data_IF_169534849086
#
_entry.id   IF_169534849086
#
_cell.length_a   1.000
_cell.length_b   1.000
_cell.length_c   1.000
_cell.angle_alpha   90.00
_cell.angle_beta   90.00
_cell.angle_gamma   90.00
#
_symmetry.space_group_name_H-M   'P 1'
#
loop_
_entity.id
_entity.type
_entity.pdbx_description
1 polymer ?
2 polymer ?
3 non-polymer ?
4 water ?
#
# COMPACT_ATOMS: atom_id res chain seq x y z
N UNK A 11 7.89 6.48 -23.32
CA UNK A 11 9.14 6.84 -22.67
C UNK A 11 9.64 8.20 -23.16
N UNK A 12 9.17 8.61 -24.33
CA UNK A 12 9.51 9.92 -24.88
C UNK A 12 8.25 10.69 -25.25
N UNK A 13 7.19 10.45 -24.49
CA UNK A 13 5.90 11.08 -24.76
C UNK A 13 5.66 12.28 -23.87
N UNK A 14 5.14 13.36 -24.44
CA UNK A 14 4.69 14.50 -23.67
C UNK A 14 3.57 14.04 -22.73
N UNK A 15 3.39 14.74 -21.62
CA UNK A 15 2.41 14.33 -20.64
C UNK A 15 0.98 14.43 -21.20
N UNK A 16 0.77 15.36 -22.14
CA UNK A 16 -0.49 15.43 -22.85
C UNK A 16 -0.66 14.19 -23.72
N UNK A 17 0.45 13.78 -24.33
CA UNK A 17 0.46 12.58 -25.16
C UNK A 17 0.43 11.34 -24.27
N UNK A 18 0.90 11.47 -23.04
CA UNK A 18 0.84 10.39 -22.07
C UNK A 18 -0.60 10.09 -21.70
N UNK A 19 -1.36 11.13 -21.38
CA UNK A 19 -2.77 11.00 -21.04
C UNK A 19 -3.56 10.47 -22.23
N UNK A 20 -3.31 11.04 -23.40
CA UNK A 20 -4.01 10.66 -24.62
C UNK A 20 -3.80 9.18 -24.95
N UNK A 21 -2.59 8.68 -24.69
CA UNK A 21 -2.28 7.28 -24.91
C UNK A 21 -3.05 6.38 -23.95
N UNK A 22 -3.09 6.78 -22.68
CA UNK A 22 -3.76 6.00 -21.65
C UNK A 22 -5.28 6.02 -21.81
N UNK A 23 -5.82 7.20 -22.12
CA UNK A 23 -7.26 7.34 -22.32
C UNK A 23 -7.73 6.51 -23.51
N UNK A 24 -6.96 6.56 -24.59
CA UNK A 24 -7.30 5.85 -25.82
C UNK A 24 -7.18 4.34 -25.63
N UNK A 25 -6.35 3.93 -24.68
CA UNK A 25 -6.10 2.51 -24.45
C UNK A 25 -7.09 1.90 -23.46
N UNK A 26 -8.02 2.71 -22.97
CA UNK A 26 -8.99 2.28 -21.96
C UNK A 26 -9.85 1.10 -22.42
N UNK A 27 -10.02 0.11 -21.55
CA UNK A 27 -10.92 -1.02 -21.82
C UNK A 27 -12.38 -0.57 -21.71
N UNK A 28 -13.29 -1.27 -22.41
CA UNK A 28 -14.71 -0.94 -22.33
C UNK A 28 -15.35 -1.42 -21.03
N UNK A 29 -16.52 -0.87 -20.70
CA UNK A 29 -17.27 -1.34 -19.54
C UNK A 29 -18.19 -2.48 -19.96
N UNK A 30 -17.84 -3.68 -19.59
CA UNK A 30 -18.56 -4.83 -20.00
C UNK A 30 -19.82 -5.05 -19.21
N UNK A 31 -20.74 -5.80 -19.78
CA UNK A 31 -22.00 -6.11 -19.15
C UNK A 31 -21.97 -7.48 -18.58
N UNK A 32 -22.84 -7.73 -17.62
CA UNK A 32 -23.06 -9.08 -17.13
C UNK A 32 -24.31 -9.71 -17.69
N UNK A 41 -29.34 -14.62 -5.09
CA UNK A 41 -28.81 -15.59 -4.15
C UNK A 41 -27.37 -15.27 -3.77
N UNK A 42 -26.66 -16.28 -3.28
CA UNK A 42 -25.26 -16.10 -2.88
C UNK A 42 -24.30 -16.80 -3.84
N UNK A 43 -24.73 -17.95 -4.35
CA UNK A 43 -23.91 -18.72 -5.28
C UNK A 43 -24.01 -18.17 -6.70
N UNK A 44 -25.15 -17.53 -7.00
CA UNK A 44 -25.40 -17.00 -8.34
C UNK A 44 -24.65 -15.70 -8.57
N UNK A 45 -24.53 -14.88 -7.52
CA UNK A 45 -23.88 -13.58 -7.64
C UNK A 45 -22.38 -13.72 -7.81
N UNK A 46 -21.79 -14.69 -7.12
CA UNK A 46 -20.38 -15.00 -7.29
C UNK A 46 -20.10 -15.49 -8.70
N UNK A 47 -21.05 -16.23 -9.26
CA UNK A 47 -20.96 -16.70 -10.63
C UNK A 47 -20.93 -15.53 -11.59
N UNK A 48 -21.72 -14.51 -11.30
CA UNK A 48 -21.76 -13.30 -12.13
C UNK A 48 -20.45 -12.54 -12.07
N UNK A 49 -19.94 -12.32 -10.87
CA UNK A 49 -18.69 -11.58 -10.68
C UNK A 49 -17.51 -12.32 -11.27
N UNK A 50 -17.49 -13.64 -11.07
CA UNK A 50 -16.43 -14.48 -11.60
C UNK A 50 -16.44 -14.48 -13.13
N UNK A 51 -17.64 -14.61 -13.71
CA UNK A 51 -17.79 -14.57 -15.16
C UNK A 51 -17.42 -13.20 -15.73
N UNK A 52 -17.78 -12.15 -15.02
CA UNK A 52 -17.49 -10.79 -15.45
C UNK A 52 -15.98 -10.48 -15.40
N UNK A 53 -15.37 -10.82 -14.28
CA UNK A 53 -13.94 -10.58 -14.08
C UNK A 53 -13.10 -11.35 -15.10
N UNK A 54 -13.56 -12.55 -15.44
CA UNK A 54 -12.84 -13.41 -16.38
C UNK A 54 -12.79 -12.78 -17.77
N UNK A 55 -13.88 -12.12 -18.17
CA UNK A 55 -13.93 -11.46 -19.46
C UNK A 55 -13.22 -10.11 -19.41
N UNK A 56 -13.18 -9.51 -18.23
CA UNK A 56 -12.46 -8.25 -18.04
C UNK A 56 -10.96 -8.47 -18.10
N UNK A 57 -10.51 -9.61 -17.58
CA UNK A 57 -9.09 -9.97 -17.60
C UNK A 57 -8.54 -10.01 -19.02
N UNK A 58 -9.37 -10.47 -19.95
CA UNK A 58 -8.97 -10.54 -21.35
C UNK A 58 -8.70 -9.15 -21.91
N UNK A 59 -9.55 -8.20 -21.54
CA UNK A 59 -9.39 -6.81 -22.01
C UNK A 59 -8.26 -6.10 -21.28
N UNK A 60 -8.03 -6.47 -20.03
CA UNK A 60 -6.97 -5.86 -19.23
C UNK A 60 -5.59 -6.18 -19.77
N UNK A 61 -5.41 -7.43 -20.19
CA UNK A 61 -4.14 -7.89 -20.74
C UNK A 61 -3.76 -7.12 -21.99
N UNK A 62 -4.72 -6.93 -22.88
CA UNK A 62 -4.48 -6.17 -24.10
C UNK A 62 -4.37 -4.67 -23.83
N UNK A 63 -4.97 -4.24 -22.72
CA UNK A 63 -4.80 -2.86 -22.25
C UNK A 63 -3.40 -2.65 -21.72
N UNK A 64 -2.91 -3.64 -20.98
CA UNK A 64 -1.57 -3.60 -20.40
C UNK A 64 -0.51 -3.46 -21.48
N UNK A 65 -0.75 -4.12 -22.62
CA UNK A 65 0.15 -4.04 -23.76
C UNK A 65 0.21 -2.62 -24.33
N UNK A 66 -0.84 -1.85 -24.07
CA UNK A 66 -0.93 -0.49 -24.59
C UNK A 66 -0.47 0.54 -23.55
N UNK A 67 -0.02 0.06 -22.40
CA UNK A 67 0.55 0.93 -21.38
C UNK A 67 2.02 1.17 -21.70
N UNK A 68 2.41 2.45 -21.85
CA UNK A 68 3.77 2.86 -22.25
C UNK A 68 4.86 2.23 -21.38
N UNK A 69 5.74 1.46 -22.02
CA UNK A 69 6.87 0.86 -21.33
C UNK A 69 6.66 -0.59 -20.94
N UNK A 70 5.41 -1.03 -20.96
CA UNK A 70 5.06 -2.39 -20.54
C UNK A 70 5.60 -3.43 -21.51
N UNK A 71 5.52 -3.14 -22.79
CA UNK A 71 6.00 -4.07 -23.82
C UNK A 71 7.52 -4.07 -23.90
N UNK A 72 8.14 -3.11 -23.22
CA UNK A 72 9.60 -3.04 -23.17
C UNK A 72 10.15 -4.00 -22.12
N UNK A 73 9.24 -4.75 -21.49
CA UNK A 73 9.62 -5.74 -20.49
C UNK A 73 9.50 -7.15 -21.06
N UNK A 74 9.80 -8.15 -20.23
CA UNK A 74 9.72 -9.53 -20.66
C UNK A 74 8.30 -10.08 -20.52
N UNK A 77 8.36 -10.77 -16.94
CA UNK A 77 8.06 -9.62 -16.10
C UNK A 77 6.61 -9.18 -16.27
N UNK A 78 6.14 -9.17 -17.52
CA UNK A 78 4.77 -8.79 -17.82
C UNK A 78 3.77 -9.71 -17.14
N UNK A 79 4.07 -11.01 -17.18
CA UNK A 79 3.23 -12.02 -16.54
C UNK A 79 3.16 -11.79 -15.04
N UNK A 80 4.31 -11.48 -14.44
CA UNK A 80 4.40 -11.28 -13.00
C UNK A 80 3.65 -10.03 -12.54
N UNK A 81 3.80 -8.94 -13.29
CA UNK A 81 3.14 -7.68 -12.95
C UNK A 81 1.62 -7.82 -12.99
N UNK A 82 1.13 -8.54 -13.99
CA UNK A 82 -0.30 -8.76 -14.12
C UNK A 82 -0.83 -9.71 -13.05
N UNK A 83 -0.03 -10.72 -12.71
CA UNK A 83 -0.43 -11.71 -11.71
C UNK A 83 -0.57 -11.08 -10.32
N UNK A 84 0.15 -10.00 -10.08
CA UNK A 84 0.14 -9.36 -8.77
C UNK A 84 -0.89 -8.23 -8.67
N UNK A 85 -1.23 -7.63 -9.80
CA UNK A 85 -2.04 -6.41 -9.78
C UNK A 85 -3.41 -6.55 -10.43
N UNK A 86 -3.74 -7.74 -10.92
CA UNK A 86 -4.98 -7.91 -11.69
C UNK A 86 -6.23 -7.59 -10.88
N UNK A 87 -6.26 -8.00 -9.61
CA UNK A 87 -7.42 -7.75 -8.78
C UNK A 87 -7.46 -6.29 -8.35
N UNK A 88 -6.28 -5.69 -8.21
CA UNK A 88 -6.18 -4.27 -7.91
C UNK A 88 -6.77 -3.44 -9.04
N UNK A 89 -6.33 -3.74 -10.26
CA UNK A 89 -6.79 -3.03 -11.45
C UNK A 89 -8.29 -3.21 -11.66
N UNK A 90 -8.78 -4.41 -11.40
CA UNK A 90 -10.21 -4.68 -11.47
C UNK A 90 -10.98 -3.87 -10.44
N UNK A 91 -10.41 -3.75 -9.24
CA UNK A 91 -11.10 -3.07 -8.14
C UNK A 91 -11.12 -1.55 -8.31
N UNK A 92 -10.00 -0.99 -8.76
CA UNK A 92 -9.95 0.46 -8.96
C UNK A 92 -10.83 0.87 -10.15
N UNK A 93 -11.04 -0.07 -11.08
CA UNK A 93 -11.95 0.16 -12.19
C UNK A 93 -13.37 0.17 -11.68
N UNK A 94 -13.70 -0.81 -10.84
CA UNK A 94 -15.01 -0.89 -10.21
C UNK A 94 -15.32 0.36 -9.41
N UNK A 95 -14.36 0.74 -8.56
CA UNK A 95 -14.49 1.94 -7.74
C UNK A 95 -14.71 3.19 -8.59
N UNK A 96 -14.00 3.25 -9.72
CA UNK A 96 -14.13 4.36 -10.64
C UNK A 96 -15.51 4.42 -11.30
N UNK A 97 -16.05 3.24 -11.62
CA UNK A 97 -17.37 3.15 -12.24
C UNK A 97 -18.49 3.50 -11.26
N UNK A 98 -18.24 3.26 -9.98
CA UNK A 98 -19.24 3.46 -8.95
C UNK A 98 -19.15 4.85 -8.34
N UNK A 99 -18.31 5.69 -8.93
CA UNK A 99 -18.02 7.01 -8.37
C UNK A 99 -19.24 7.92 -8.30
N UNK A 100 -20.05 7.91 -9.37
CA UNK A 100 -21.23 8.77 -9.42
C UNK A 100 -22.49 8.04 -8.96
N UNK A 101 -22.31 6.89 -8.30
CA UNK A 101 -23.43 6.14 -7.74
C UNK A 101 -23.21 5.87 -6.26
N UNK A 102 -23.53 6.87 -5.41
CA UNK A 102 -23.31 6.80 -3.96
C UNK A 102 -24.01 5.61 -3.30
N UNK A 103 -23.28 4.93 -2.41
CA UNK A 103 -23.85 3.83 -1.65
C UNK A 103 -23.92 2.52 -2.39
N UNK A 104 -23.60 2.55 -3.68
CA UNK A 104 -23.69 1.35 -4.51
C UNK A 104 -22.41 1.06 -5.28
N UNK A 105 -22.29 -0.16 -5.77
CA UNK A 105 -21.14 -0.56 -6.59
C UNK A 105 -21.62 -0.95 -7.99
N UNK A 106 -21.07 -0.28 -9.00
CA UNK A 106 -21.46 -0.52 -10.38
C UNK A 106 -20.52 -1.52 -11.06
N UNK A 107 -20.80 -2.80 -10.87
CA UNK A 107 -20.01 -3.86 -11.49
C UNK A 107 -20.20 -3.84 -13.01
N UNK A 108 -21.43 -3.52 -13.42
CA UNK A 108 -21.78 -3.42 -14.82
C UNK A 108 -23.00 -2.52 -14.93
N UNK A 109 -23.21 -1.88 -16.10
CA UNK A 109 -24.39 -1.01 -16.29
C UNK A 109 -25.71 -1.71 -15.96
N UNK A 110 -25.72 -3.03 -16.05
CA UNK A 110 -26.90 -3.83 -15.70
C UNK A 110 -26.70 -4.56 -14.38
N UNK A 111 -25.73 -4.11 -13.59
CA UNK A 111 -25.42 -4.75 -12.31
C UNK A 111 -24.94 -3.72 -11.29
N UNK A 112 -25.90 -3.00 -10.69
CA UNK A 112 -25.58 -1.98 -9.69
C UNK A 112 -26.02 -2.45 -8.30
N UNK A 113 -25.04 -2.76 -7.45
CA UNK A 113 -25.32 -3.32 -6.13
C UNK A 113 -24.87 -2.42 -4.99
N UNK A 114 -25.67 -2.37 -3.93
CA UNK A 114 -25.31 -1.65 -2.72
C UNK A 114 -24.85 -2.64 -1.65
N UNK A 115 -24.93 -2.23 -0.38
CA UNK A 115 -24.53 -3.10 0.72
C UNK A 115 -25.39 -4.34 0.78
N UNK A 116 -26.71 -4.17 0.67
CA UNK A 116 -27.65 -5.27 0.72
C UNK A 116 -27.51 -6.18 -0.51
N UNK A 119 -23.03 -9.28 0.64
CA UNK A 119 -24.02 -9.95 1.48
C UNK A 119 -24.94 -10.83 0.64
N UNK A 122 -20.83 -14.28 1.26
CA UNK A 122 -20.62 -14.30 2.71
C UNK A 122 -19.18 -14.00 3.07
N UNK A 123 -18.94 -12.84 3.67
CA UNK A 123 -17.59 -12.47 4.08
C UNK A 123 -17.07 -11.26 3.33
N UNK A 124 -17.56 -11.06 2.11
CA UNK A 124 -17.13 -9.94 1.29
C UNK A 124 -17.97 -8.70 1.54
N UNK A 125 -18.81 -8.76 2.57
CA UNK A 125 -19.59 -7.60 3.00
C UNK A 125 -18.66 -6.51 3.51
N UNK A 126 -17.50 -6.93 4.03
CA UNK A 126 -16.48 -6.00 4.49
C UNK A 126 -15.77 -5.35 3.31
N UNK A 127 -15.50 -6.14 2.28
CA UNK A 127 -14.85 -5.65 1.08
C UNK A 127 -15.70 -4.60 0.38
N UNK A 128 -17.01 -4.85 0.33
CA UNK A 128 -17.96 -3.91 -0.25
C UNK A 128 -17.86 -2.52 0.38
N UNK A 129 -17.80 -2.50 1.71
CA UNK A 129 -17.69 -1.24 2.44
C UNK A 129 -16.39 -0.52 2.13
N UNK A 130 -15.31 -1.28 2.00
CA UNK A 130 -14.01 -0.70 1.67
C UNK A 130 -14.03 -0.13 0.25
N UNK A 131 -14.75 -0.81 -0.64
CA UNK A 131 -14.92 -0.34 -2.01
C UNK A 131 -15.81 0.90 -2.04
N UNK A 132 -16.86 0.88 -1.24
CA UNK A 132 -17.75 2.03 -1.10
C UNK A 132 -16.99 3.21 -0.52
N UNK A 133 -16.14 2.93 0.47
CA UNK A 133 -15.33 3.96 1.11
C UNK A 133 -14.35 4.56 0.10
N UNK A 134 -13.73 3.71 -0.69
CA UNK A 134 -12.79 4.16 -1.71
C UNK A 134 -13.50 4.97 -2.79
N UNK A 135 -14.68 4.49 -3.20
CA UNK A 135 -15.49 5.19 -4.18
C UNK A 135 -15.96 6.53 -3.66
N UNK A 136 -16.33 6.56 -2.39
CA UNK A 136 -16.73 7.81 -1.73
C UNK A 136 -15.55 8.78 -1.68
N UNK A 137 -14.36 8.25 -1.49
CA UNK A 137 -13.15 9.07 -1.42
C UNK A 137 -12.85 9.70 -2.78
N UNK A 138 -13.02 8.93 -3.85
CA UNK A 138 -12.84 9.44 -5.21
C UNK A 138 -13.83 10.56 -5.50
N UNK A 139 -15.03 10.44 -4.97
CA UNK A 139 -16.10 11.40 -5.23
C UNK A 139 -15.79 12.78 -4.65
N UNK A 140 -15.48 12.82 -3.35
CA UNK A 140 -15.20 14.09 -2.68
C UNK A 140 -13.93 14.74 -3.20
N UNK A 141 -13.00 13.92 -3.68
CA UNK A 141 -11.76 14.42 -4.27
C UNK A 141 -12.00 14.93 -5.68
N UNK A 142 -13.18 14.60 -6.22
CA UNK A 142 -13.53 14.91 -7.61
C UNK A 142 -12.47 14.37 -8.56
N UNK A 143 -12.22 13.07 -8.46
CA UNK A 143 -11.21 12.42 -9.29
C UNK A 143 -11.54 12.55 -10.77
N UNK A 144 -10.54 12.94 -11.56
CA UNK A 144 -10.70 13.09 -13.00
C UNK A 144 -10.30 11.81 -13.72
N UNK A 145 -10.87 11.60 -14.91
CA UNK A 145 -10.56 10.44 -15.72
C UNK A 145 -9.09 10.41 -16.10
N UNK A 146 -8.53 11.59 -16.34
CA UNK A 146 -7.11 11.72 -16.67
C UNK A 146 -6.23 11.25 -15.52
N UNK A 147 -6.71 11.46 -14.30
CA UNK A 147 -5.98 11.04 -13.11
C UNK A 147 -6.16 9.54 -12.86
N UNK A 148 -7.36 9.04 -13.18
CA UNK A 148 -7.70 7.64 -12.97
C UNK A 148 -6.82 6.71 -13.81
N UNK A 149 -6.69 7.01 -15.10
CA UNK A 149 -5.90 6.18 -16.01
C UNK A 149 -4.42 6.18 -15.61
N UNK A 150 -3.97 7.27 -15.00
CA UNK A 150 -2.59 7.37 -14.52
C UNK A 150 -2.38 6.43 -13.34
N UNK A 151 -3.29 6.48 -12.37
CA UNK A 151 -3.22 5.63 -11.18
C UNK A 151 -3.27 4.15 -11.53
N UNK A 152 -4.16 3.80 -12.45
CA UNK A 152 -4.32 2.41 -12.87
C UNK A 152 -3.04 1.89 -13.53
N UNK A 153 -2.37 2.77 -14.27
CA UNK A 153 -1.10 2.43 -14.90
C UNK A 153 0.00 2.26 -13.85
N UNK A 154 -0.04 3.11 -12.82
CA UNK A 154 0.92 3.03 -11.73
C UNK A 154 0.81 1.70 -10.99
N UNK A 155 -0.43 1.31 -10.68
CA UNK A 155 -0.71 0.04 -10.02
C UNK A 155 -0.10 -1.14 -10.79
N UNK A 156 -0.24 -1.10 -12.12
CA UNK A 156 0.28 -2.15 -12.99
C UNK A 156 1.79 -2.30 -12.86
N UNK A 157 2.51 -1.19 -12.91
CA UNK A 157 3.96 -1.21 -12.93
C UNK A 157 4.58 -1.35 -11.55
N UNK A 158 3.86 -0.91 -10.53
CA UNK A 158 4.41 -0.86 -9.18
C UNK A 158 4.16 -2.11 -8.34
N UNK A 159 2.97 -2.66 -8.42
CA UNK A 159 2.53 -3.72 -7.50
C UNK A 159 3.46 -4.94 -7.44
N UNK A 160 4.13 -5.25 -8.54
CA UNK A 160 4.98 -6.42 -8.59
C UNK A 160 6.43 -6.11 -8.93
N UNK A 161 6.90 -4.94 -8.50
CA UNK A 161 8.25 -4.51 -8.84
C UNK A 161 9.31 -4.94 -7.79
N UNK A 162 8.90 -5.28 -6.58
CA UNK A 162 9.85 -5.79 -5.59
C UNK A 162 9.61 -7.28 -5.31
N UNK A 163 9.30 -8.04 -6.35
CA UNK A 163 9.11 -9.49 -6.17
C UNK A 163 9.87 -10.21 -7.27
N UNK A 164 10.78 -9.49 -7.91
CA UNK A 164 11.61 -10.08 -8.95
C UNK A 164 12.73 -10.93 -8.36
N UNK A 171 17.84 -9.14 -14.16
CA UNK A 171 16.49 -8.88 -13.68
C UNK A 171 16.29 -7.40 -13.35
N UNK A 172 17.21 -6.85 -12.58
CA UNK A 172 17.10 -5.46 -12.13
C UNK A 172 17.31 -4.47 -13.27
N UNK A 173 17.72 -4.96 -14.43
CA UNK A 173 17.89 -4.13 -15.61
C UNK A 173 16.56 -3.53 -16.04
N UNK A 174 15.49 -4.32 -15.90
CA UNK A 174 14.16 -3.86 -16.23
C UNK A 174 13.59 -3.00 -15.11
N UNK A 175 14.01 -3.28 -13.88
CA UNK A 175 13.53 -2.56 -12.71
C UNK A 175 13.88 -1.07 -12.77
N UNK A 176 15.05 -0.77 -13.33
CA UNK A 176 15.49 0.60 -13.47
C UNK A 176 14.62 1.35 -14.48
N UNK A 177 14.21 0.66 -15.53
CA UNK A 177 13.38 1.24 -16.58
C UNK A 177 11.95 1.50 -16.08
N UNK A 178 11.46 0.59 -15.24
CA UNK A 178 10.11 0.71 -14.69
C UNK A 178 9.97 1.96 -13.83
N UNK A 179 10.99 2.24 -13.02
CA UNK A 179 11.01 3.44 -12.19
C UNK A 179 11.01 4.71 -13.03
N UNK A 180 11.69 4.65 -14.17
CA UNK A 180 11.74 5.78 -15.09
C UNK A 180 10.36 6.06 -15.67
N UNK A 181 9.60 5.00 -15.93
CA UNK A 181 8.24 5.13 -16.42
C UNK A 181 7.33 5.64 -15.32
N UNK A 182 7.54 5.12 -14.11
CA UNK A 182 6.79 5.55 -12.94
C UNK A 182 7.00 7.04 -12.66
N UNK A 183 8.25 7.48 -12.81
CA UNK A 183 8.57 8.90 -12.65
C UNK A 183 7.86 9.75 -13.69
N UNK A 184 7.78 9.22 -14.92
CA UNK A 184 7.12 9.91 -16.01
C UNK A 184 5.63 10.10 -15.75
N UNK A 185 4.99 9.08 -15.18
CA UNK A 185 3.58 9.14 -14.84
C UNK A 185 3.35 10.12 -13.69
N UNK A 186 4.31 10.20 -12.77
CA UNK A 186 4.24 11.16 -11.68
C UNK A 186 4.23 12.58 -12.22
N UNK A 187 5.13 12.85 -13.17
CA UNK A 187 5.19 14.15 -13.83
C UNK A 187 3.87 14.47 -14.52
N UNK A 188 3.30 13.45 -15.16
CA UNK A 188 2.03 13.60 -15.88
C UNK A 188 0.90 13.95 -14.91
N UNK A 189 0.89 13.32 -13.75
CA UNK A 189 -0.10 13.62 -12.72
C UNK A 189 0.02 15.09 -12.28
N UNK A 190 1.25 15.53 -12.00
CA UNK A 190 1.50 16.90 -11.58
C UNK A 190 1.17 17.88 -12.70
N UNK A 191 1.39 17.47 -13.95
CA UNK A 191 1.00 18.27 -15.09
C UNK A 191 -0.49 18.61 -15.01
N UNK A 192 -1.32 17.57 -14.87
CA UNK A 192 -2.78 17.72 -14.84
C UNK A 192 -3.26 18.68 -13.74
N UNK A 193 -2.70 18.52 -12.54
CA UNK A 193 -3.12 19.33 -11.39
C UNK A 193 -2.72 20.78 -11.56
N UNK A 194 -1.54 21.02 -12.11
CA UNK A 194 -1.06 22.37 -12.38
C UNK A 194 -1.93 23.04 -13.44
N UNK A 195 -2.35 22.26 -14.43
CA UNK A 195 -3.23 22.75 -15.48
C UNK A 195 -4.69 22.72 -15.05
N UNK A 196 -4.90 22.72 -13.73
CA UNK A 196 -6.25 22.75 -13.17
C UNK A 196 -6.39 23.93 -12.22
N UNK A 197 -5.31 24.68 -12.05
CA UNK A 197 -5.32 25.88 -11.22
C UNK A 197 -4.79 25.67 -9.83
N UNK A 198 -4.54 24.42 -9.47
CA UNK A 198 -4.06 24.09 -8.12
C UNK A 198 -2.67 24.66 -7.85
N UNK A 199 -2.50 25.21 -6.66
CA UNK A 199 -1.21 25.75 -6.25
C UNK A 199 -0.20 24.63 -6.10
N UNK A 200 1.08 25.00 -5.99
CA UNK A 200 2.16 24.04 -5.88
C UNK A 200 1.98 23.11 -4.69
N UNK A 201 1.51 23.67 -3.58
CA UNK A 201 1.27 22.88 -2.37
C UNK A 201 0.09 21.93 -2.58
N UNK A 202 -0.97 22.44 -3.21
CA UNK A 202 -2.15 21.64 -3.48
C UNK A 202 -1.84 20.48 -4.42
N UNK A 203 -0.86 20.68 -5.30
CA UNK A 203 -0.42 19.64 -6.22
C UNK A 203 0.25 18.50 -5.46
N UNK A 204 1.13 18.85 -4.53
CA UNK A 204 1.82 17.86 -3.71
C UNK A 204 0.83 17.09 -2.85
N UNK A 205 -0.09 17.82 -2.24
CA UNK A 205 -1.08 17.23 -1.35
C UNK A 205 -1.99 16.25 -2.09
N UNK A 206 -2.51 16.67 -3.23
CA UNK A 206 -3.39 15.81 -4.03
C UNK A 206 -2.64 14.58 -4.54
N UNK A 207 -1.38 14.76 -4.90
CA UNK A 207 -0.54 13.65 -5.33
C UNK A 207 -0.42 12.61 -4.23
N UNK A 208 -0.17 13.08 -3.01
CA UNK A 208 -0.05 12.21 -1.85
C UNK A 208 -1.37 11.51 -1.57
N UNK A 209 -2.45 12.27 -1.56
CA UNK A 209 -3.78 11.74 -1.33
C UNK A 209 -4.12 10.60 -2.30
N UNK A 210 -3.81 10.80 -3.57
CA UNK A 210 -4.09 9.81 -4.60
C UNK A 210 -3.30 8.52 -4.39
N UNK A 211 -2.00 8.65 -4.19
CA UNK A 211 -1.13 7.49 -4.08
C UNK A 211 -1.35 6.72 -2.76
N UNK A 212 -1.79 7.43 -1.74
CA UNK A 212 -2.10 6.79 -0.46
C UNK A 212 -3.31 5.89 -0.57
N UNK A 213 -4.18 6.18 -1.55
CA UNK A 213 -5.36 5.36 -1.81
C UNK A 213 -4.96 4.01 -2.41
N UNK A 214 -3.87 4.02 -3.17
CA UNK A 214 -3.35 2.79 -3.78
C UNK A 214 -2.95 1.77 -2.72
N UNK A 215 -2.61 2.27 -1.52
CA UNK A 215 -2.27 1.40 -0.41
C UNK A 215 -3.50 0.64 0.08
N UNK A 216 -4.65 1.32 0.05
CA UNK A 216 -5.91 0.71 0.45
C UNK A 216 -6.40 -0.29 -0.60
N UNK A 217 -6.10 -0.01 -1.86
CA UNK A 217 -6.47 -0.89 -2.95
C UNK A 217 -5.68 -2.18 -2.86
N UNK A 218 -4.40 -2.07 -2.50
CA UNK A 218 -3.57 -3.24 -2.25
C UNK A 218 -4.17 -4.07 -1.12
N UNK A 219 -4.67 -3.37 -0.10
CA UNK A 219 -5.30 -4.01 1.04
C UNK A 219 -6.55 -4.78 0.62
N UNK A 220 -7.44 -4.10 -0.09
CA UNK A 220 -8.69 -4.72 -0.56
C UNK A 220 -8.41 -5.90 -1.49
N UNK A 221 -7.37 -5.78 -2.29
CA UNK A 221 -6.98 -6.86 -3.20
C UNK A 221 -6.55 -8.09 -2.42
N UNK A 222 -5.65 -7.89 -1.46
CA UNK A 222 -5.17 -8.98 -0.64
C UNK A 222 -6.28 -9.65 0.16
N UNK A 223 -7.18 -8.83 0.71
CA UNK A 223 -8.32 -9.37 1.46
C UNK A 223 -9.28 -10.08 0.52
N UNK A 224 -9.50 -9.51 -0.65
CA UNK A 224 -10.36 -10.11 -1.65
C UNK A 224 -9.75 -11.40 -2.19
N UNK A 225 -8.43 -11.39 -2.34
CA UNK A 225 -7.70 -12.56 -2.83
C UNK A 225 -7.81 -13.68 -1.80
N UNK A 226 -7.92 -13.30 -0.54
CA UNK A 226 -8.04 -14.28 0.55
C UNK A 226 -9.35 -15.08 0.50
N UNK A 227 -10.45 -14.37 0.37
CA UNK A 227 -11.74 -14.97 0.23
C UNK A 227 -11.85 -15.82 -1.05
N UNK A 228 -11.13 -15.49 -2.12
CA UNK A 228 -11.22 -16.28 -3.33
C UNK A 228 -10.59 -17.66 -3.10
N UNK A 229 -10.00 -17.86 -1.92
CA UNK A 229 -9.37 -19.13 -1.58
C UNK A 229 -9.87 -19.68 -0.25
N UNK A 239 -15.18 -19.88 -12.92
CA UNK A 239 -13.79 -20.02 -12.50
C UNK A 239 -12.95 -20.62 -13.62
N UNK A 240 -12.80 -19.87 -14.71
CA UNK A 240 -12.09 -20.35 -15.89
C UNK A 240 -10.60 -20.54 -15.64
N UNK A 241 -9.91 -21.12 -16.61
CA UNK A 241 -8.50 -21.47 -16.47
C UNK A 241 -7.62 -20.25 -16.26
N UNK A 242 -7.96 -19.14 -16.91
CA UNK A 242 -7.18 -17.91 -16.78
C UNK A 242 -7.33 -17.32 -15.37
N UNK A 243 -8.55 -17.31 -14.87
CA UNK A 243 -8.85 -16.70 -13.57
C UNK A 243 -8.20 -17.47 -12.42
N UNK A 244 -7.87 -18.74 -12.65
CA UNK A 244 -7.20 -19.54 -11.64
C UNK A 244 -5.69 -19.45 -11.78
N UNK A 245 -5.22 -19.17 -12.99
CA UNK A 245 -3.79 -18.95 -13.22
C UNK A 245 -3.35 -17.67 -12.51
N UNK A 246 -4.26 -16.70 -12.45
CA UNK A 246 -4.01 -15.46 -11.73
C UNK A 246 -4.19 -15.69 -10.23
N UNK A 247 -5.13 -16.56 -9.89
CA UNK A 247 -5.48 -16.81 -8.50
C UNK A 247 -4.43 -17.68 -7.80
N UNK A 248 -3.81 -18.58 -8.55
CA UNK A 248 -2.81 -19.48 -7.99
C UNK A 248 -1.51 -18.75 -7.66
N UNK A 249 -1.35 -17.56 -8.23
CA UNK A 249 -0.13 -16.79 -8.05
C UNK A 249 -0.05 -16.15 -6.66
N UNK A 250 -1.18 -16.06 -5.98
CA UNK A 250 -1.23 -15.43 -4.66
C UNK A 250 -1.43 -16.44 -3.54
N UNK A 251 -1.23 -17.72 -3.85
CA UNK A 251 -1.40 -18.78 -2.87
C UNK A 251 -0.39 -18.67 -1.73
N UNK B 9 -3.59 20.91 17.00
CA UNK B 9 -2.27 21.31 17.46
C UNK B 9 -1.26 21.02 16.40
N UNK B 10 -1.41 19.85 15.82
CA UNK B 10 -0.53 19.35 14.81
C UNK B 10 -0.63 20.19 13.56
N UNK B 11 -1.71 20.93 13.45
CA UNK B 11 -1.95 21.70 12.27
C UNK B 11 -1.18 22.99 12.32
N UNK B 12 -0.88 23.40 13.53
CA UNK B 12 -0.30 24.72 13.81
C UNK B 12 1.22 24.68 14.07
N UNK B 13 1.89 23.63 13.61
CA UNK B 13 3.34 23.56 13.76
C UNK B 13 4.06 23.81 12.44
N UNK B 14 5.30 24.26 12.54
CA UNK B 14 6.16 24.42 11.38
C UNK B 14 6.60 23.05 10.91
N UNK B 15 7.03 22.94 9.66
CA UNK B 15 7.54 21.68 9.13
C UNK B 15 8.76 21.22 9.92
N UNK B 16 9.55 22.17 10.39
CA UNK B 16 10.70 21.86 11.23
C UNK B 16 10.26 21.40 12.61
N UNK B 17 9.23 22.03 13.15
CA UNK B 17 8.68 21.64 14.44
C UNK B 17 8.00 20.28 14.35
N UNK B 18 7.44 19.98 13.18
CA UNK B 18 6.83 18.68 12.93
C UNK B 18 7.87 17.58 12.96
N UNK B 19 8.97 17.79 12.26
CA UNK B 19 10.07 16.83 12.20
C UNK B 19 10.67 16.58 13.59
N UNK B 20 10.98 17.67 14.30
CA UNK B 20 11.61 17.58 15.61
C UNK B 20 10.75 16.82 16.61
N UNK B 21 9.43 16.97 16.48
CA UNK B 21 8.49 16.26 17.34
C UNK B 21 8.50 14.77 17.04
N UNK B 22 8.55 14.43 15.75
CA UNK B 22 8.57 13.04 15.31
C UNK B 22 9.87 12.35 15.72
N UNK B 23 10.99 13.04 15.50
CA UNK B 23 12.30 12.49 15.83
C UNK B 23 12.46 12.26 17.33
N UNK B 24 11.84 13.12 18.12
CA UNK B 24 11.94 13.03 19.57
C UNK B 24 11.01 11.96 20.13
N UNK B 25 9.99 11.62 19.37
CA UNK B 25 9.01 10.62 19.80
C UNK B 25 9.45 9.20 19.42
N UNK B 26 10.53 9.12 18.66
CA UNK B 26 11.04 7.84 18.16
C UNK B 26 11.28 6.82 19.26
N UNK B 27 10.74 5.61 19.09
CA UNK B 27 11.00 4.50 20.01
C UNK B 27 12.44 4.03 19.88
N UNK B 28 13.02 3.50 20.97
CA UNK B 28 14.41 3.04 20.95
C UNK B 28 14.55 1.69 20.27
N UNK B 29 15.78 1.31 19.93
CA UNK B 29 16.04 0.00 19.35
C UNK B 29 16.20 -1.03 20.46
N UNK B 30 15.19 -1.89 20.61
CA UNK B 30 15.20 -2.89 21.67
C UNK B 30 16.10 -4.07 21.30
N UNK B 31 16.51 -4.82 22.31
CA UNK B 31 17.31 -6.02 22.09
C UNK B 31 16.44 -7.27 22.31
N UNK B 32 16.90 -8.40 21.79
CA UNK B 32 16.24 -9.68 22.06
C UNK B 32 17.06 -10.43 23.11
N UNK B 33 16.61 -11.64 23.45
CA UNK B 33 17.29 -12.44 24.46
C UNK B 33 18.67 -12.89 23.97
N UNK B 34 19.52 -13.29 24.91
CA UNK B 34 20.86 -13.75 24.58
C UNK B 34 21.06 -15.21 24.97
N UNK B 40 18.80 -21.60 13.78
CA UNK B 40 17.69 -21.66 14.74
C UNK B 40 16.68 -22.74 14.35
N UNK B 41 15.49 -22.65 14.92
CA UNK B 41 14.42 -23.60 14.61
C UNK B 41 13.12 -22.86 14.32
N UNK B 42 12.02 -23.61 14.26
CA UNK B 42 10.72 -23.01 13.95
C UNK B 42 10.07 -22.39 15.20
N UNK B 43 10.28 -23.01 16.35
CA UNK B 43 9.68 -22.56 17.59
C UNK B 43 10.53 -21.50 18.29
N UNK B 44 11.85 -21.62 18.15
CA UNK B 44 12.77 -20.69 18.79
C UNK B 44 12.81 -19.35 18.05
N UNK B 45 12.79 -19.42 16.73
CA UNK B 45 12.80 -18.22 15.89
C UNK B 45 11.60 -17.33 16.16
N UNK B 46 10.41 -17.92 16.07
CA UNK B 46 9.17 -17.20 16.33
C UNK B 46 9.14 -16.67 17.76
N UNK B 47 9.67 -17.46 18.69
CA UNK B 47 9.72 -17.08 20.08
C UNK B 47 10.46 -15.77 20.29
N UNK B 48 11.62 -15.63 19.66
CA UNK B 48 12.41 -14.41 19.77
C UNK B 48 11.72 -13.25 19.07
N UNK B 49 11.09 -13.54 17.93
CA UNK B 49 10.41 -12.50 17.16
C UNK B 49 9.15 -12.01 17.87
N UNK B 50 8.34 -12.95 18.36
CA UNK B 50 7.11 -12.59 19.07
C UNK B 50 7.43 -11.85 20.37
N UNK B 51 8.51 -12.27 21.03
CA UNK B 51 8.94 -11.60 22.26
C UNK B 51 9.41 -10.17 21.98
N UNK B 52 10.18 -10.02 20.90
CA UNK B 52 10.66 -8.70 20.48
C UNK B 52 9.51 -7.80 20.07
N UNK B 53 8.64 -8.33 19.20
CA UNK B 53 7.50 -7.57 18.70
C UNK B 53 6.56 -7.15 19.83
N UNK B 54 6.38 -8.02 20.81
CA UNK B 54 5.52 -7.73 21.95
C UNK B 54 6.02 -6.54 22.75
N UNK B 55 7.34 -6.48 22.94
CA UNK B 55 7.95 -5.38 23.69
C UNK B 55 7.99 -4.11 22.84
N UNK B 56 8.11 -4.27 21.53
CA UNK B 56 8.11 -3.14 20.60
C UNK B 56 6.74 -2.46 20.55
N UNK B 57 5.69 -3.27 20.63
CA UNK B 57 4.31 -2.77 20.57
C UNK B 57 4.00 -1.83 21.72
N UNK B 58 4.55 -2.14 22.90
CA UNK B 58 4.33 -1.30 24.08
C UNK B 58 4.92 0.09 23.86
N UNK B 59 6.10 0.14 23.26
CA UNK B 59 6.73 1.41 22.94
C UNK B 59 6.00 2.11 21.79
N UNK B 60 5.49 1.33 20.85
CA UNK B 60 4.78 1.88 19.69
C UNK B 60 3.53 2.64 20.11
N UNK B 61 2.77 2.05 21.04
CA UNK B 61 1.56 2.67 21.55
C UNK B 61 1.88 4.02 22.18
N UNK B 62 3.00 4.09 22.89
CA UNK B 62 3.46 5.33 23.47
C UNK B 62 3.99 6.30 22.41
N UNK B 63 4.57 5.76 21.36
CA UNK B 63 5.03 6.56 20.24
C UNK B 63 3.85 7.15 19.48
N UNK B 64 2.79 6.35 19.34
CA UNK B 64 1.60 6.76 18.62
C UNK B 64 0.96 7.99 19.26
N UNK B 65 0.95 8.00 20.59
CA UNK B 65 0.36 9.11 21.33
C UNK B 65 1.19 10.39 21.23
N UNK B 66 2.43 10.24 20.77
CA UNK B 66 3.31 11.40 20.63
C UNK B 66 3.37 11.87 19.18
N UNK B 67 2.64 11.19 18.31
CA UNK B 67 2.50 11.61 16.92
C UNK B 67 1.42 12.68 16.83
N UNK B 68 1.78 13.86 16.30
CA UNK B 68 0.91 15.04 16.22
C UNK B 68 -0.47 14.75 15.63
N UNK B 69 -1.52 14.99 16.42
CA UNK B 69 -2.88 14.84 15.95
C UNK B 69 -3.50 13.48 16.24
N UNK B 70 -2.73 12.60 16.87
CA UNK B 70 -3.22 11.25 17.17
C UNK B 70 -4.06 11.24 18.45
N UNK B 71 -3.60 11.97 19.46
CA UNK B 71 -4.34 12.09 20.71
C UNK B 71 -5.64 12.85 20.47
N UNK B 72 -5.63 13.73 19.48
CA UNK B 72 -6.81 14.53 19.13
C UNK B 72 -7.94 13.68 18.55
N UNK B 73 -7.67 12.39 18.37
CA UNK B 73 -8.68 11.48 17.84
C UNK B 73 -9.43 10.77 18.96
N UNK B 74 -10.56 10.16 18.61
CA UNK B 74 -11.33 9.36 19.56
C UNK B 74 -10.50 8.15 19.96
N UNK B 75 -10.65 7.71 21.22
CA UNK B 75 -9.93 6.54 21.72
C UNK B 75 -10.22 5.32 20.87
N UNK B 76 -11.48 5.17 20.45
CA UNK B 76 -11.88 4.08 19.56
C UNK B 76 -11.13 4.17 18.24
N UNK B 77 -11.00 5.39 17.72
CA UNK B 77 -10.28 5.61 16.47
C UNK B 77 -8.79 5.34 16.64
N UNK B 78 -8.25 5.69 17.80
CA UNK B 78 -6.85 5.44 18.10
C UNK B 78 -6.56 3.94 18.14
N UNK B 79 -7.50 3.18 18.70
CA UNK B 79 -7.39 1.74 18.75
C UNK B 79 -7.45 1.15 17.34
N UNK B 80 -8.37 1.66 16.53
CA UNK B 80 -8.58 1.18 15.17
C UNK B 80 -7.33 1.36 14.30
N UNK B 81 -6.74 2.55 14.36
CA UNK B 81 -5.56 2.85 13.55
C UNK B 81 -4.37 2.00 13.94
N UNK B 82 -4.15 1.82 15.25
CA UNK B 82 -3.04 1.03 15.74
C UNK B 82 -3.19 -0.44 15.36
N UNK B 83 -4.41 -0.97 15.49
CA UNK B 83 -4.69 -2.38 15.19
C UNK B 83 -4.50 -2.69 13.70
N UNK B 84 -4.71 -1.69 12.86
CA UNK B 84 -4.63 -1.89 11.42
C UNK B 84 -3.21 -1.71 10.89
N UNK B 85 -2.41 -0.90 11.58
CA UNK B 85 -1.08 -0.54 11.08
C UNK B 85 0.09 -1.11 11.88
N UNK B 86 -0.17 -1.81 12.97
CA UNK B 86 0.89 -2.22 13.89
C UNK B 86 2.00 -3.04 13.22
N UNK B 87 1.64 -3.95 12.31
CA UNK B 87 2.63 -4.79 11.67
C UNK B 87 3.39 -4.02 10.58
N UNK B 88 2.70 -3.11 9.92
CA UNK B 88 3.34 -2.21 8.95
C UNK B 88 4.41 -1.38 9.64
N UNK B 89 4.04 -0.78 10.77
CA UNK B 89 4.95 0.06 11.54
C UNK B 89 6.14 -0.75 12.06
N UNK B 90 5.88 -1.98 12.46
CA UNK B 90 6.95 -2.88 12.87
C UNK B 90 7.89 -3.19 11.71
N UNK B 91 7.32 -3.42 10.54
CA UNK B 91 8.09 -3.80 9.37
C UNK B 91 8.93 -2.64 8.83
N UNK B 92 8.32 -1.47 8.71
CA UNK B 92 9.03 -0.31 8.19
C UNK B 92 10.17 0.11 9.13
N UNK B 93 10.01 -0.22 10.41
CA UNK B 93 11.07 0.02 11.38
C UNK B 93 12.17 -0.98 11.20
N UNK B 94 11.80 -2.23 10.93
CA UNK B 94 12.75 -3.30 10.64
C UNK B 94 13.55 -2.98 9.39
N UNK B 95 12.83 -2.55 8.35
CA UNK B 95 13.45 -2.19 7.07
C UNK B 95 14.43 -1.04 7.21
N UNK B 96 14.04 -0.04 8.01
CA UNK B 96 14.84 1.16 8.21
C UNK B 96 16.20 0.87 8.86
N UNK B 97 16.19 0.10 9.95
CA UNK B 97 17.42 -0.18 10.68
C UNK B 97 18.18 -1.35 10.08
N UNK B 98 17.69 -1.86 8.95
CA UNK B 98 18.39 -2.92 8.24
C UNK B 98 19.09 -2.36 7.00
N UNK B 99 18.99 -1.04 6.82
CA UNK B 99 19.60 -0.36 5.69
C UNK B 99 21.11 -0.56 5.65
N UNK B 100 21.77 -0.30 6.77
CA UNK B 100 23.23 -0.37 6.84
C UNK B 100 23.72 -1.80 6.96
N UNK B 101 22.83 -2.76 6.73
CA UNK B 101 23.18 -4.17 6.72
C UNK B 101 22.52 -4.88 5.55
N UNK B 102 23.02 -4.64 4.33
CA UNK B 102 22.43 -5.21 3.10
C UNK B 102 22.45 -6.74 3.10
N UNK B 103 21.37 -7.35 2.62
CA UNK B 103 21.27 -8.79 2.55
C UNK B 103 20.87 -9.42 3.87
N UNK B 104 20.80 -8.61 4.93
CA UNK B 104 20.46 -9.10 6.25
C UNK B 104 19.37 -8.24 6.90
N UNK B 105 18.61 -8.84 7.79
CA UNK B 105 17.56 -8.13 8.51
C UNK B 105 17.93 -7.95 9.98
N UNK B 106 18.07 -6.69 10.40
CA UNK B 106 18.43 -6.38 11.77
C UNK B 106 17.18 -6.22 12.63
N UNK B 107 16.74 -7.31 13.24
CA UNK B 107 15.60 -7.27 14.14
C UNK B 107 16.00 -6.58 15.44
N UNK B 108 17.17 -6.94 15.94
CA UNK B 108 17.75 -6.31 17.12
C UNK B 108 19.24 -6.14 16.88
N UNK B 109 19.90 -5.25 17.64
CA UNK B 109 21.35 -5.10 17.50
C UNK B 109 22.09 -6.40 17.81
N UNK B 110 21.45 -7.30 18.56
CA UNK B 110 22.01 -8.60 18.86
C UNK B 110 21.20 -9.72 18.20
N UNK B 111 20.47 -9.38 17.15
CA UNK B 111 19.67 -10.35 16.41
C UNK B 111 19.67 -10.02 14.92
N UNK B 112 20.76 -10.37 14.24
CA UNK B 112 20.90 -10.12 12.81
C UNK B 112 20.70 -11.42 12.03
N UNK B 113 19.74 -11.40 11.10
CA UNK B 113 19.36 -12.61 10.38
C UNK B 113 19.57 -12.49 8.87
N UNK B 114 19.79 -13.63 8.22
CA UNK B 114 19.96 -13.67 6.77
C UNK B 114 18.82 -14.43 6.10
N UNK B 115 18.86 -14.53 4.78
CA UNK B 115 17.81 -15.19 4.01
C UNK B 115 17.72 -16.68 4.34
N UNK B 116 18.87 -17.32 4.50
CA UNK B 116 18.92 -18.74 4.82
C UNK B 116 18.35 -19.04 6.21
N UNK B 117 18.52 -18.09 7.12
CA UNK B 117 18.04 -18.24 8.49
C UNK B 117 16.51 -18.10 8.56
N UNK B 118 15.92 -17.58 7.50
CA UNK B 118 14.47 -17.45 7.45
C UNK B 118 13.79 -18.77 7.17
N UNK B 119 14.57 -19.75 6.72
CA UNK B 119 14.03 -21.03 6.28
C UNK B 119 13.60 -21.94 7.43
N UNK B 120 13.72 -21.44 8.65
CA UNK B 120 13.31 -22.19 9.83
C UNK B 120 11.79 -22.13 10.03
N UNK B 121 11.23 -20.93 9.95
CA UNK B 121 9.78 -20.78 9.99
C UNK B 121 9.23 -20.87 8.57
N UNK B 122 8.40 -21.89 8.33
CA UNK B 122 7.86 -22.13 7.00
C UNK B 122 6.94 -21.00 6.55
N UNK B 123 7.15 -20.54 5.32
CA UNK B 123 6.34 -19.47 4.76
C UNK B 123 6.84 -18.08 5.12
N UNK B 124 7.91 -18.03 5.92
CA UNK B 124 8.44 -16.76 6.39
C UNK B 124 9.55 -16.21 5.51
N UNK B 125 10.08 -17.05 4.61
CA UNK B 125 11.19 -16.64 3.76
C UNK B 125 10.75 -15.71 2.62
N UNK B 126 9.48 -15.80 2.24
CA UNK B 126 8.97 -14.96 1.17
C UNK B 126 8.73 -13.56 1.67
N UNK B 127 8.43 -13.44 2.97
CA UNK B 127 8.31 -12.14 3.61
C UNK B 127 9.69 -11.51 3.75
N UNK B 128 10.68 -12.32 4.12
CA UNK B 128 12.04 -11.86 4.32
C UNK B 128 12.64 -11.28 3.04
N UNK B 129 12.29 -11.88 1.90
CA UNK B 129 12.78 -11.39 0.62
C UNK B 129 12.21 -10.02 0.27
N UNK B 130 10.92 -9.86 0.53
CA UNK B 130 10.25 -8.58 0.28
C UNK B 130 10.77 -7.51 1.22
N UNK B 131 11.14 -7.92 2.43
CA UNK B 131 11.67 -6.99 3.43
C UNK B 131 13.07 -6.52 3.04
N UNK B 132 13.89 -7.44 2.55
CA UNK B 132 15.23 -7.10 2.08
C UNK B 132 15.16 -6.18 0.87
N UNK B 133 14.23 -6.48 -0.04
CA UNK B 133 14.05 -5.68 -1.25
C UNK B 133 13.64 -4.26 -0.91
N UNK B 134 12.76 -4.12 0.07
CA UNK B 134 12.35 -2.80 0.54
C UNK B 134 13.53 -2.07 1.17
N UNK B 135 14.37 -2.83 1.89
CA UNK B 135 15.55 -2.27 2.53
C UNK B 135 16.56 -1.78 1.51
N UNK B 136 16.81 -2.58 0.49
CA UNK B 136 17.73 -2.20 -0.58
C UNK B 136 17.18 -1.03 -1.37
N UNK B 137 15.85 -0.89 -1.35
CA UNK B 137 15.20 0.25 -1.99
C UNK B 137 15.43 1.52 -1.21
N UNK B 138 15.28 1.43 0.11
CA UNK B 138 15.55 2.56 0.99
C UNK B 138 17.01 2.95 0.86
N UNK B 139 17.87 1.94 0.70
CA UNK B 139 19.29 2.16 0.48
C UNK B 139 19.53 2.93 -0.82
N UNK B 140 18.96 2.43 -1.90
CA UNK B 140 19.12 3.03 -3.22
C UNK B 140 18.62 4.47 -3.23
N UNK B 141 17.52 4.72 -2.52
CA UNK B 141 16.95 6.06 -2.44
C UNK B 141 17.70 6.94 -1.45
N UNK B 142 18.54 6.32 -0.63
CA UNK B 142 19.23 7.01 0.46
C UNK B 142 18.22 7.72 1.37
N UNK B 143 17.26 6.95 1.87
CA UNK B 143 16.20 7.46 2.71
C UNK B 143 16.75 8.10 3.98
N UNK B 144 16.31 9.32 4.26
CA UNK B 144 16.76 10.04 5.45
C UNK B 144 15.87 9.73 6.65
N UNK B 145 16.43 9.88 7.85
CA UNK B 145 15.70 9.61 9.07
C UNK B 145 14.49 10.52 9.24
N UNK B 146 14.66 11.78 8.85
CA UNK B 146 13.57 12.75 8.89
C UNK B 146 12.44 12.34 7.96
N UNK B 147 12.78 11.63 6.89
CA UNK B 147 11.79 11.14 5.95
C UNK B 147 11.14 9.86 6.45
N UNK B 148 11.93 9.04 7.13
CA UNK B 148 11.46 7.78 7.67
C UNK B 148 10.38 7.97 8.72
N UNK B 149 10.58 8.93 9.63
CA UNK B 149 9.62 9.19 10.69
C UNK B 149 8.31 9.75 10.11
N UNK B 150 8.42 10.43 8.97
CA UNK B 150 7.24 10.96 8.30
C UNK B 150 6.42 9.83 7.69
N UNK B 151 7.10 8.91 7.02
CA UNK B 151 6.45 7.75 6.41
C UNK B 151 5.75 6.90 7.45
N UNK B 152 6.38 6.74 8.61
CA UNK B 152 5.83 5.93 9.69
C UNK B 152 4.56 6.55 10.26
N UNK B 153 4.57 7.87 10.39
CA UNK B 153 3.40 8.61 10.87
C UNK B 153 2.26 8.54 9.86
N UNK B 154 2.61 8.55 8.58
CA UNK B 154 1.62 8.44 7.51
C UNK B 154 0.94 7.08 7.56
N UNK B 155 1.74 6.02 7.70
CA UNK B 155 1.23 4.66 7.82
C UNK B 155 0.22 4.54 8.96
N UNK B 156 0.55 5.16 10.09
CA UNK B 156 -0.33 5.13 11.26
C UNK B 156 -1.69 5.75 10.98
N UNK B 157 -1.68 6.92 10.34
CA UNK B 157 -2.91 7.68 10.14
C UNK B 157 -3.70 7.24 8.90
N UNK B 158 -3.01 6.65 7.93
CA UNK B 158 -3.64 6.33 6.65
C UNK B 158 -4.23 4.93 6.56
N UNK B 159 -3.47 3.93 7.00
CA UNK B 159 -3.80 2.52 6.75
C UNK B 159 -5.20 2.08 7.19
N UNK B 160 -5.77 2.76 8.18
CA UNK B 160 -7.08 2.39 8.67
C UNK B 160 -8.13 3.49 8.59
N UNK B 161 -7.91 4.45 7.71
CA UNK B 161 -8.77 5.62 7.64
C UNK B 161 -10.06 5.35 6.85
N UNK B 162 -10.04 4.34 5.98
CA UNK B 162 -11.22 4.01 5.19
C UNK B 162 -11.90 2.75 5.72
N UNK B 163 -11.73 2.48 7.00
CA UNK B 163 -12.30 1.30 7.63
C UNK B 163 -12.96 1.62 8.96
N UNK B 175 -12.18 11.16 10.15
CA UNK B 175 -11.56 11.03 8.83
C UNK B 175 -11.15 12.39 8.27
N UNK B 176 -12.04 13.36 8.41
CA UNK B 176 -11.81 14.71 7.90
C UNK B 176 -10.61 15.37 8.60
N UNK B 177 -10.43 15.06 9.88
CA UNK B 177 -9.29 15.58 10.63
C UNK B 177 -8.00 14.90 10.22
N UNK B 178 -8.07 13.58 10.02
CA UNK B 178 -6.90 12.78 9.68
C UNK B 178 -6.30 13.21 8.34
N UNK B 179 -7.16 13.49 7.37
CA UNK B 179 -6.71 13.88 6.04
C UNK B 179 -5.96 15.21 6.04
N UNK B 180 -6.30 16.08 7.00
CA UNK B 180 -5.61 17.36 7.13
C UNK B 180 -4.25 17.17 7.80
N UNK B 181 -4.16 16.21 8.71
CA UNK B 181 -2.90 15.90 9.36
C UNK B 181 -1.95 15.22 8.37
N UNK B 182 -2.52 14.37 7.51
CA UNK B 182 -1.75 13.71 6.46
C UNK B 182 -1.17 14.73 5.49
N UNK B 183 -1.98 15.72 5.14
CA UNK B 183 -1.55 16.81 4.27
C UNK B 183 -0.39 17.57 4.92
N UNK B 184 -0.45 17.71 6.23
CA UNK B 184 0.59 18.40 6.99
C UNK B 184 1.91 17.64 6.92
N UNK B 185 1.83 16.31 6.97
CA UNK B 185 3.02 15.47 6.87
C UNK B 185 3.57 15.49 5.45
N UNK B 186 2.68 15.58 4.46
CA UNK B 186 3.09 15.71 3.07
C UNK B 186 3.84 17.01 2.86
N UNK B 187 3.33 18.09 3.44
CA UNK B 187 4.01 19.38 3.41
C UNK B 187 5.39 19.26 4.05
N UNK B 188 5.47 18.47 5.11
CA UNK B 188 6.72 18.29 5.85
C UNK B 188 7.73 17.51 5.03
N UNK B 189 7.25 16.52 4.28
CA UNK B 189 8.12 15.71 3.43
C UNK B 189 8.75 16.54 2.31
N UNK B 190 7.93 17.34 1.65
CA UNK B 190 8.39 18.23 0.59
C UNK B 190 9.39 19.25 1.15
N UNK B 191 9.10 19.73 2.36
CA UNK B 191 9.97 20.67 3.05
C UNK B 191 11.39 20.12 3.21
N UNK B 192 11.48 18.85 3.58
CA UNK B 192 12.77 18.18 3.76
C UNK B 192 13.52 18.07 2.43
N UNK B 193 12.79 17.75 1.37
CA UNK B 193 13.39 17.55 0.05
C UNK B 193 13.79 18.88 -0.58
N UNK B 194 13.00 19.92 -0.34
CA UNK B 194 13.30 21.26 -0.84
C UNK B 194 14.53 21.82 -0.12
N UNK B 195 14.71 21.40 1.14
CA UNK B 195 15.85 21.85 1.93
C UNK B 195 17.03 20.90 1.78
N UNK B 196 17.10 20.22 0.64
CA UNK B 196 18.19 19.29 0.35
C UNK B 196 18.76 19.52 -1.04
N UNK B 197 18.17 20.47 -1.77
CA UNK B 197 18.67 20.84 -3.09
C UNK B 197 17.86 20.27 -4.24
N UNK B 198 16.93 19.37 -3.94
CA UNK B 198 16.11 18.74 -4.96
C UNK B 198 15.17 19.73 -5.63
N UNK B 199 15.11 19.69 -6.96
CA UNK B 199 14.23 20.56 -7.72
C UNK B 199 12.77 20.16 -7.49
N UNK B 200 11.84 21.00 -7.94
CA UNK B 200 10.41 20.73 -7.79
C UNK B 200 10.03 19.39 -8.41
N UNK B 201 10.57 19.10 -9.59
CA UNK B 201 10.30 17.85 -10.27
C UNK B 201 10.85 16.68 -9.46
N UNK B 202 12.04 16.86 -8.89
CA UNK B 202 12.68 15.82 -8.09
C UNK B 202 11.94 15.62 -6.76
N UNK B 203 11.24 16.64 -6.32
CA UNK B 203 10.46 16.55 -5.08
C UNK B 203 9.20 15.72 -5.29
N UNK B 204 8.51 15.95 -6.40
CA UNK B 204 7.30 15.19 -6.73
C UNK B 204 7.63 13.73 -6.97
N UNK B 205 8.73 13.50 -7.69
CA UNK B 205 9.15 12.14 -8.05
C UNK B 205 9.55 11.34 -6.82
N UNK B 206 10.30 11.95 -5.92
CA UNK B 206 10.72 11.28 -4.70
C UNK B 206 9.53 11.02 -3.77
N UNK B 207 8.68 12.02 -3.61
CA UNK B 207 7.48 11.89 -2.80
C UNK B 207 6.63 10.71 -3.28
N UNK B 208 6.41 10.65 -4.59
CA UNK B 208 5.65 9.57 -5.20
C UNK B 208 6.31 8.23 -4.97
N UNK B 209 7.63 8.20 -5.12
CA UNK B 209 8.40 6.96 -4.94
C UNK B 209 8.29 6.43 -3.53
N UNK B 210 8.34 7.32 -2.53
CA UNK B 210 8.25 6.92 -1.14
C UNK B 210 6.87 6.36 -0.79
N UNK B 211 5.83 7.01 -1.29
CA UNK B 211 4.46 6.63 -0.96
C UNK B 211 4.05 5.33 -1.65
N UNK B 212 4.63 5.05 -2.81
CA UNK B 212 4.36 3.81 -3.53
C UNK B 212 4.91 2.60 -2.76
N UNK B 213 5.99 2.83 -2.03
CA UNK B 213 6.59 1.78 -1.21
C UNK B 213 5.64 1.38 -0.08
N UNK B 214 4.83 2.34 0.37
CA UNK B 214 3.85 2.10 1.43
C UNK B 214 2.82 1.07 0.99
N UNK B 215 2.58 1.00 -0.32
CA UNK B 215 1.67 0.00 -0.88
C UNK B 215 2.26 -1.40 -0.73
N UNK B 216 3.58 -1.50 -0.82
CA UNK B 216 4.27 -2.78 -0.66
C UNK B 216 4.39 -3.17 0.81
N UNK B 217 4.56 -2.17 1.67
CA UNK B 217 4.60 -2.40 3.10
C UNK B 217 3.25 -2.93 3.56
N UNK B 218 2.19 -2.41 2.95
CA UNK B 218 0.84 -2.90 3.21
C UNK B 218 0.71 -4.35 2.77
N UNK B 219 1.33 -4.66 1.64
CA UNK B 219 1.27 -6.01 1.08
C UNK B 219 2.02 -7.00 1.97
N UNK B 220 3.21 -6.62 2.42
CA UNK B 220 4.01 -7.47 3.29
C UNK B 220 3.29 -7.72 4.61
N UNK B 221 2.67 -6.68 5.15
CA UNK B 221 1.90 -6.78 6.39
C UNK B 221 0.76 -7.78 6.25
N UNK B 222 0.03 -7.69 5.12
CA UNK B 222 -1.07 -8.58 4.86
C UNK B 222 -0.63 -10.04 4.74
N UNK B 223 0.51 -10.24 4.07
CA UNK B 223 1.06 -11.59 3.92
C UNK B 223 1.59 -12.11 5.24
N UNK B 224 2.21 -11.22 6.02
CA UNK B 224 2.73 -11.57 7.32
C UNK B 224 1.63 -11.88 8.30
N UNK B 225 0.57 -11.08 8.28
CA UNK B 225 -0.60 -11.28 9.12
C UNK B 225 -1.20 -12.65 8.88
N UNK B 226 -1.24 -13.05 7.61
CA UNK B 226 -1.76 -14.33 7.17
C UNK B 226 -1.05 -15.50 7.85
N UNK B 227 0.28 -15.46 7.84
CA UNK B 227 1.09 -16.54 8.37
C UNK B 227 1.06 -16.59 9.90
N UNK B 228 0.83 -15.44 10.52
CA UNK B 228 0.71 -15.38 11.97
C UNK B 228 -0.56 -16.07 12.44
N UNK B 229 -1.65 -15.85 11.70
CA UNK B 229 -2.92 -16.50 12.01
C UNK B 229 -2.86 -17.99 11.69
N UNK B 230 -1.95 -18.36 10.79
CA UNK B 230 -1.76 -19.76 10.44
C UNK B 230 -1.02 -20.49 11.55
N UNK B 231 -0.24 -19.75 12.33
CA UNK B 231 0.52 -20.31 13.43
C UNK B 231 -0.30 -20.29 14.72
N UNK B 232 -1.19 -19.30 14.83
CA UNK B 232 -2.02 -19.16 16.02
C UNK B 232 -3.21 -20.13 15.97
N UNK B 238 2.63 -19.44 20.83
CA UNK B 238 2.50 -18.92 22.20
C UNK B 238 2.53 -17.40 22.24
N UNK B 239 1.63 -16.76 21.49
CA UNK B 239 1.59 -15.30 21.42
C UNK B 239 1.00 -14.70 22.69
N UNK B 240 1.45 -13.49 23.02
CA UNK B 240 0.98 -12.79 24.20
C UNK B 240 -0.44 -12.28 24.01
N UNK B 241 -1.03 -11.76 25.07
CA UNK B 241 -2.41 -11.26 25.03
C UNK B 241 -2.55 -10.05 24.11
N UNK B 242 -1.63 -9.10 24.22
CA UNK B 242 -1.65 -7.91 23.38
C UNK B 242 -1.42 -8.26 21.92
N UNK B 243 -0.42 -9.09 21.67
CA UNK B 243 -0.08 -9.51 20.32
C UNK B 243 -1.19 -10.34 19.69
N UNK B 244 -1.97 -11.00 20.53
CA UNK B 244 -3.10 -11.81 20.06
C UNK B 244 -4.32 -10.92 19.84
N UNK B 245 -4.42 -9.85 20.63
CA UNK B 245 -5.50 -8.88 20.46
C UNK B 245 -5.32 -8.12 19.16
N UNK B 246 -4.07 -7.84 18.81
CA UNK B 246 -3.75 -7.15 17.56
C UNK B 246 -4.08 -8.03 16.36
N UNK B 247 -3.75 -9.31 16.46
CA UNK B 247 -3.92 -10.24 15.36
C UNK B 247 -5.39 -10.58 15.12
N UNK B 248 -6.17 -10.60 16.19
CA UNK B 248 -7.59 -10.93 16.11
C UNK B 248 -8.38 -9.80 15.45
N UNK B 249 -7.80 -8.60 15.45
CA UNK B 249 -8.42 -7.45 14.81
C UNK B 249 -8.40 -7.61 13.29
N UNK B 250 -7.44 -8.37 12.80
CA UNK B 250 -7.32 -8.62 11.36
C UNK B 250 -7.97 -9.93 10.96
N UNK B 251 -8.63 -10.59 11.92
CA UNK B 251 -9.30 -11.85 11.66
C UNK B 251 -10.59 -11.64 10.89
N UNK C 3 1.72 -22.07 -18.70
CA UNK C 3 0.90 -21.07 -18.03
C UNK C 3 0.15 -20.23 -19.07
N UNK C 4 -1.15 -20.07 -18.86
CA UNK C 4 -2.03 -19.43 -19.84
C UNK C 4 -1.63 -18.00 -20.17
N UNK C 5 -1.21 -17.24 -19.16
CA UNK C 5 -0.91 -15.83 -19.32
C UNK C 5 0.21 -15.58 -20.33
N UNK C 6 1.10 -16.56 -20.49
CA UNK C 6 2.21 -16.45 -21.42
C UNK C 6 1.74 -16.36 -22.87
N UNK C 7 0.87 -17.29 -23.26
CA UNK C 7 0.41 -17.38 -24.65
C UNK C 7 -0.40 -16.17 -25.07
N UNK C 8 -1.38 -15.79 -24.25
CA UNK C 8 -2.27 -14.68 -24.56
C UNK C 8 -1.52 -13.37 -24.75
N UNK C 9 -0.49 -13.15 -23.93
CA UNK C 9 0.33 -11.94 -24.03
C UNK C 9 1.11 -11.90 -25.35
N UNK C 10 1.38 -13.06 -25.91
CA UNK C 10 2.10 -13.15 -27.19
C UNK C 10 1.14 -13.28 -28.35
N UNK D 3 -10.50 -5.46 25.54
CA UNK D 3 -9.20 -5.24 24.94
C UNK D 3 -8.32 -4.40 25.85
N UNK D 4 -7.12 -4.90 26.15
CA UNK D 4 -6.19 -4.21 27.02
C UNK D 4 -5.58 -2.99 26.35
N UNK D 5 -5.71 -2.92 25.03
CA UNK D 5 -5.15 -1.83 24.23
C UNK D 5 -5.76 -0.50 24.64
N UNK D 6 -7.01 -0.53 25.11
CA UNK D 6 -7.68 0.68 25.61
C UNK D 6 -6.96 1.22 26.84
N UNK D 7 -6.46 0.32 27.68
CA UNK D 7 -5.80 0.71 28.92
C UNK D 7 -4.43 1.33 28.67
N UNK D 8 -3.66 0.74 27.77
CA UNK D 8 -2.33 1.26 27.44
C UNK D 8 -2.41 2.65 26.84
N UNK D 9 -3.43 2.88 26.02
CA UNK D 9 -3.59 4.15 25.32
C UNK D 9 -4.07 5.26 26.25
N UNK D 10 -4.52 4.89 27.44
CA UNK D 10 -5.03 5.86 28.40
C UNK D 10 -4.03 6.16 29.52
N UNK D 11 -3.07 5.26 29.69
CA UNK D 11 -2.06 5.42 30.73
C UNK D 11 -0.68 5.68 30.13
X LIG E 1 -15.48 -10.25 -4.80
X LIG E 1 -15.12 -11.22 -3.70
X LIG E 1 -13.84 -11.60 -3.54
X LIG E 1 -13.50 -12.52 -2.52
X LIG E 1 -12.76 -11.06 -4.44
X LIG E 1 -13.08 -10.18 -5.42
X LIG E 1 -14.52 -9.77 -5.62
X LIG E 1 -14.90 -8.78 -6.70
X LIG E 1 -16.03 -7.88 -6.26
X LIG E 1 -15.44 -6.75 -5.44
X LIG E 1 -15.11 -9.32 -8.10
X LIG E 1 -14.92 -8.28 -9.18
X LIG E 1 -14.11 -7.17 -8.97
X LIG E 1 -13.95 -6.22 -9.96
X LIG E 1 -14.60 -6.39 -11.18
X LIG E 1 -14.43 -5.42 -12.19
X LIG E 1 -15.41 -7.49 -11.40
X LIG E 1 -15.57 -8.43 -10.39
X LIG E 1 -14.34 -10.58 -8.43
X LIG E 1 -14.90 -11.83 -8.19
X LIG E 1 -14.19 -12.97 -8.50
X LIG E 1 -12.93 -12.88 -9.06
X LIG E 1 -12.37 -11.64 -9.32
X LIG E 1 -13.08 -10.48 -9.00
X LIG F 1 5.77 -11.20 10.94
X LIG F 1 4.93 -12.30 10.43
X LIG F 1 5.46 -13.48 10.21
X LIG F 1 4.63 -14.47 9.73
X LIG F 1 6.89 -13.73 10.46
X LIG F 1 7.64 -12.75 10.92
X LIG F 1 7.04 -11.43 11.17
X LIG F 1 7.89 -10.31 11.65
X LIG F 1 9.22 -10.38 11.04
X LIG F 1 9.03 -10.02 9.63
X LIG F 1 7.89 -9.92 13.08
X LIG F 1 8.58 -8.69 13.47
X LIG F 1 8.71 -7.68 12.58
X LIG F 1 9.36 -6.54 12.92
X LIG F 1 9.86 -6.43 14.16
X LIG F 1 10.53 -5.31 14.50
X LIG F 1 9.76 -7.45 15.05
X LIG F 1 9.12 -8.58 14.72
X LIG F 1 6.81 -10.43 13.97
X LIG F 1 6.90 -11.68 14.46
X LIG F 1 5.94 -12.16 15.27
X LIG F 1 4.90 -11.38 15.61
X LIG F 1 4.80 -10.12 15.11
X LIG F 1 5.76 -9.64 14.29
#
# INVERSE_FOLDING_TARGET
IKRSKKNSLALSLTADQMVSALLDAEPPILYSEYDPTRPFSEASMMGLLTNLADRELVHMINWAKRVPGFVDLTLHDQVHLLECAWLEILMIGLVWRSMEHPGKLLFAPNLLLDRNQGKCVEGMVEIFDMLLATSSRFRMMNLQGEEFVCLKSIILLNSGVYTFLSSTLKSLEEKDHIHRVLDKITDTLIHLMAKAGLTLQQQHQRLAQLLLILSHIRHMSNKGMEHLYSMKCKNVVPLSDLLLEMLDAHRLHAPTS
IKRSKKNSLALSLTADQMVSALLDAEPPILYSEYDPTRPFSEASMMGLLTNLADRELVHMINWAKRVPGFVDLTLHDQVHLLECAWLEILMIGLVWRSMEHPGKLLFAPNLLLDRNQGKCVEGMVEIFDMLLATSSRFRMMNLQGEEFVCLKSIILLNSGVYTFLSSTLKSLEEKDHIHRVLDKITDTLIHLMAKAGLTLQQQHQRLAQLLLILSHIRHMSNKGMEHLYSMKCKNVVPLSDLLLEMLDAHRLHAPTS
KHKILHRLLQDSS
KHKILHRLLQDSS
FNJ CAQ CAR CAS OAX CAT CAU CAP CAI CAV CAW CAH CAE CAD CAC CAB OAG CAA CAF CAJ CAK CAL CAM CAN CAO
FNJ CAQ CAR CAS OAX CAT CAU CAP CAI CAV CAW CAH CAE CAD CAC CAB OAG CAA CAF CAJ CAK CAL CAM CAN CAO
#
